data_IF_432873654931
#
_entry.id   IF_432873654931
#
_cell.length_a   1.000
_cell.length_b   1.000
_cell.length_c   1.000
_cell.angle_alpha   90.00
_cell.angle_beta   90.00
_cell.angle_gamma   90.00
#
_symmetry.space_group_name_H-M   'P 1'
#
loop_
_entity.id
_entity.type
_entity.pdbx_description
1 polymer ?
#
# COMPACT_ATOMS: atom_id res chain seq x y z
N UNK A 1 7.62 6.72 -34.68
CA UNK A 1 7.05 5.46 -34.88
C UNK A 1 7.75 4.53 -33.91
N UNK A 2 8.20 4.14 -32.80
CA UNK A 2 9.04 3.17 -32.35
C UNK A 2 8.05 3.10 -30.49
N UNK A 3 8.04 1.97 -29.95
CA UNK A 3 7.54 1.59 -29.14
C UNK A 3 7.73 2.00 -27.85
N UNK A 4 6.75 2.36 -27.15
CA UNK A 4 7.15 2.71 -25.88
C UNK A 4 6.82 1.53 -24.80
N UNK A 5 7.81 1.50 -24.26
CA UNK A 5 8.14 0.22 -22.98
C UNK A 5 6.96 0.97 -21.56
N UNK A 6 5.67 0.50 -22.11
CA UNK A 6 5.38 0.42 -20.57
C UNK A 6 5.20 -0.06 -19.66
N UNK A 7 5.87 -0.06 -19.07
CA UNK A 7 6.13 -1.05 -17.45
C UNK A 7 4.82 -1.19 -16.41
N UNK A 8 3.74 -1.69 -16.74
CA UNK A 8 3.50 -2.57 -16.01
C UNK A 8 2.92 -2.30 -14.74
N UNK A 9 1.48 -1.71 -14.39
CA UNK A 9 1.10 -2.07 -13.66
C UNK A 9 0.19 -3.36 -13.61
N UNK A 10 1.11 -4.61 -13.36
CA UNK A 10 -0.20 -5.73 -12.86
C UNK A 10 0.62 -6.74 -11.99
N UNK A 11 -0.20 -6.48 -10.34
CA UNK A 11 -0.91 -7.40 -9.47
C UNK A 11 -1.57 -7.14 -8.43
N UNK A 12 -2.51 -6.98 -8.08
CA UNK A 12 -3.34 -7.38 -6.94
C UNK A 12 -4.89 -7.35 -7.86
N UNK A 13 -4.89 -8.59 -8.61
CA UNK A 13 -6.22 -9.71 -9.02
C UNK A 13 -6.24 -10.83 -8.88
N UNK A 14 -6.26 -11.22 -7.39
CA UNK A 14 -6.91 -12.58 -7.21
C UNK A 14 -8.00 -12.50 -6.57
N UNK A 15 -9.19 -12.21 -6.76
CA UNK A 15 -10.46 -12.40 -6.43
C UNK A 15 -10.66 -13.82 -6.91
N UNK A 16 -10.36 -14.58 -6.27
CA UNK A 16 -10.62 -16.24 -6.01
C UNK A 16 -12.34 -15.61 -5.27
N UNK A 17 -13.46 -15.51 -6.74
CA UNK A 17 -14.64 -16.10 -6.31
C UNK A 17 -14.23 -17.69 -5.54
N UNK A 18 -14.66 -17.54 -4.63
CA UNK A 18 -15.22 -19.18 -3.84
C UNK A 18 -16.00 -19.59 -5.13
N UNK A 19 -14.81 -20.55 -6.05
CA UNK A 19 -15.93 -21.59 -6.52
C UNK A 19 -15.41 -22.96 -5.80
N UNK A 20 -16.35 -23.49 -5.21
CA UNK A 20 -16.57 -24.39 -4.16
C UNK A 20 -17.10 -24.33 -2.69
N UNK A 21 -18.20 -23.21 -2.59
CA UNK A 21 -18.80 -22.74 -1.21
C UNK A 21 -20.14 -24.31 -1.51
N UNK A 22 -20.04 -25.45 -0.82
CA UNK A 22 -21.02 -26.21 -0.67
C UNK A 22 -21.77 -25.19 0.72
N UNK A 23 -22.95 -25.49 0.87
CA UNK A 23 -23.01 -25.12 1.97
C UNK A 23 -23.30 -26.08 3.50
N UNK A 24 -22.69 -25.56 4.21
CA UNK A 24 -22.88 -25.90 5.57
C UNK A 24 -21.09 -26.79 6.06
N UNK A 25 -20.34 -26.57 5.20
CA UNK A 25 -18.67 -27.15 5.68
C UNK A 25 -18.38 -25.50 6.53
N UNK A 26 -17.84 -25.83 7.58
CA UNK A 26 -17.38 -24.94 8.57
C UNK A 26 -15.81 -24.37 7.84
N UNK A 27 -16.31 -22.97 7.38
CA UNK A 27 -14.97 -22.33 6.81
C UNK A 27 -13.59 -22.17 7.12
N UNK A 28 -12.86 -23.14 6.05
CA UNK A 28 -11.38 -23.85 6.65
C UNK A 28 -11.05 -22.67 6.33
N UNK A 29 -9.87 -21.79 7.63
CA UNK A 29 -9.56 -20.97 7.22
C UNK A 29 -8.26 -21.33 6.40
N UNK A 30 -8.27 -20.38 5.07
CA UNK A 30 -7.71 -20.73 3.85
C UNK A 30 -6.32 -19.45 4.27
N UNK A 31 -5.39 -19.48 5.01
CA UNK A 31 -4.47 -18.27 4.61
C UNK A 31 -4.29 -19.12 2.76
N UNK A 32 -4.13 -17.95 2.47
CA UNK A 32 -3.36 -17.56 0.73
C UNK A 32 -2.00 -17.32 1.24
N UNK A 33 -1.45 -18.88 2.35
CA UNK A 33 0.01 -18.78 2.18
C UNK A 33 0.66 -18.46 1.38
N UNK A 34 2.34 -17.99 1.40
CA UNK A 34 3.29 -17.80 0.47
C UNK A 34 3.38 -19.01 -0.55
N UNK A 35 3.06 -20.39 0.55
CA UNK A 35 2.95 -21.78 0.14
C UNK A 35 2.25 -22.43 -0.92
N UNK A 36 1.01 -21.89 -1.01
CA UNK A 36 -0.59 -21.81 -2.20
C UNK A 36 0.21 -21.21 -3.32
N UNK A 37 0.68 -19.99 -3.04
CA UNK A 37 1.27 -19.18 -4.04
C UNK A 37 2.41 -19.67 -4.79
N UNK A 38 3.39 -20.33 -3.83
CA UNK A 38 4.73 -20.45 -4.63
C UNK A 38 4.67 -21.97 -5.49
N UNK A 39 3.19 -22.75 -4.97
CA UNK A 39 2.73 -23.99 -5.55
C UNK A 39 2.22 -23.29 -7.36
N UNK A 40 1.83 -22.14 -7.14
CA UNK A 40 0.45 -21.47 -8.24
C UNK A 40 1.67 -21.74 -9.67
N UNK A 41 0.75 -22.58 -11.02
CA UNK A 41 1.70 -22.58 -12.00
C UNK A 41 1.62 -20.88 -12.37
N UNK A 42 1.18 -19.78 -12.16
CA UNK A 42 1.15 -18.32 -12.31
C UNK A 42 2.35 -18.07 -11.60
N UNK A 43 3.70 -17.50 -11.78
CA UNK A 43 4.91 -16.98 -10.70
C UNK A 43 4.06 -15.80 -11.11
N UNK A 44 3.76 -15.59 -9.03
CA UNK A 44 4.07 -14.37 -8.67
C UNK A 44 5.58 -13.89 -8.96
N UNK A 45 5.16 -12.31 -8.75
CA UNK A 45 6.82 -11.42 -8.93
C UNK A 45 7.01 -12.02 -7.67
N UNK A 46 8.70 -12.71 -7.92
CA UNK A 46 9.44 -13.44 -6.87
C UNK A 46 10.73 -12.01 -6.32
N UNK A 47 10.31 -10.92 -7.09
CA UNK A 47 11.29 -9.62 -6.73
C UNK A 47 11.06 -9.44 -5.40
N UNK A 48 12.45 -9.09 -4.63
CA UNK A 48 12.45 -8.98 -3.11
C UNK A 48 12.53 -9.96 -2.14
N UNK A 49 11.30 -11.59 -2.76
CA UNK A 49 10.99 -12.33 -1.91
C UNK A 49 12.50 -12.99 -1.09
N UNK A 50 12.26 -13.14 0.17
CA UNK A 50 13.33 -14.57 0.67
C UNK A 50 12.24 -15.63 0.86
N UNK A 51 12.20 -16.67 0.07
CA UNK A 51 12.01 -17.99 -0.26
C UNK A 51 11.45 -18.68 1.03
N UNK A 52 12.12 -18.77 2.12
CA UNK A 52 11.59 -18.94 3.78
C UNK A 52 10.58 -18.45 4.34
N UNK A 53 9.40 -19.27 4.62
CA UNK A 53 8.31 -18.91 5.47
C UNK A 53 8.11 -20.02 6.78
N UNK A 54 8.51 -19.37 7.68
CA UNK A 54 7.95 -20.38 9.17
C UNK A 54 6.57 -20.13 9.57
N UNK A 55 6.27 -20.79 10.56
CA UNK A 55 4.98 -20.23 11.56
C UNK A 55 5.19 -19.12 12.20
N UNK A 56 6.25 -19.34 12.74
CA UNK A 56 7.13 -18.08 13.67
C UNK A 56 7.06 -16.85 12.97
N UNK A 57 7.25 -16.57 11.57
CA UNK A 57 7.39 -15.35 11.14
C UNK A 57 6.72 -15.03 10.16
N UNK A 58 5.26 -16.22 10.46
CA UNK A 58 3.77 -15.88 9.92
C UNK A 58 3.41 -15.04 10.95
N UNK A 59 3.14 -15.84 11.99
CA UNK A 59 3.00 -15.05 13.47
C UNK A 59 3.41 -13.59 13.75
N UNK A 60 4.76 -13.57 13.98
CA UNK A 60 4.99 -12.11 13.93
C UNK A 60 4.56 -11.06 12.59
N UNK A 61 4.54 -11.57 11.53
CA UNK A 61 4.42 -10.64 10.42
C UNK A 61 2.85 -10.17 10.51
N UNK A 62 1.99 -10.83 10.74
CA UNK A 62 0.42 -10.68 10.76
C UNK A 62 0.40 -9.80 12.00
N UNK A 63 1.08 -9.87 13.32
CA UNK A 63 1.00 -9.57 14.25
C UNK A 63 1.46 -8.08 14.06
N UNK A 64 2.58 -7.79 13.50
CA UNK A 64 3.00 -6.54 12.89
C UNK A 64 2.16 -5.79 11.97
N UNK A 65 1.62 -6.43 10.87
CA UNK A 65 0.30 -5.46 10.25
C UNK A 65 -0.77 -5.77 10.65
N UNK A 66 -1.42 -6.17 11.88
CA UNK A 66 -2.17 -6.12 12.81
C UNK A 66 -2.39 -4.45 13.59
N UNK A 67 -1.21 -4.88 14.13
CA UNK A 67 -0.64 -3.51 15.13
C UNK A 67 -0.56 -2.42 14.34
N UNK A 68 -0.35 -2.01 12.85
CA UNK A 68 -0.57 -0.68 12.19
C UNK A 68 -1.76 -1.03 11.36
N UNK A 69 -2.24 -2.06 11.29
CA UNK A 69 -3.80 -1.49 11.23
C UNK A 69 -4.35 -0.66 11.81
N UNK A 70 -4.11 -1.30 13.09
CA UNK A 70 -5.12 -0.62 14.37
C UNK A 70 -4.00 0.79 15.02
N UNK A 71 -3.19 1.07 14.90
CA UNK A 71 -2.01 2.43 15.20
C UNK A 71 -3.09 3.45 13.88
N UNK A 72 -3.38 2.70 12.61
CA UNK A 72 -3.83 3.50 11.65
C UNK A 72 -5.61 3.74 11.77
N UNK A 73 -6.36 2.87 12.20
CA UNK A 73 -7.32 3.18 12.54
C UNK A 73 -7.96 4.23 13.73
N UNK A 74 -6.67 3.75 14.63
CA UNK A 74 -7.15 4.81 15.93
C UNK A 74 -6.59 6.27 15.78
N UNK A 75 -5.24 6.33 14.83
CA UNK A 75 -5.07 8.17 15.08
C UNK A 75 -5.90 8.61 13.63
N UNK A 76 -6.42 7.73 12.90
CA UNK A 76 -7.05 8.59 11.44
C UNK A 76 -8.81 8.30 12.12
N UNK A 77 -9.27 8.03 13.08
CA UNK A 77 -10.09 7.52 13.84
C UNK A 77 -11.37 6.74 12.40
N UNK A 78 -10.87 5.85 12.05
CA UNK A 78 -11.46 5.16 10.56
C UNK A 78 -13.04 4.37 12.08
N UNK A 79 -13.82 4.02 11.03
CA UNK A 79 -15.13 3.81 11.62
C UNK A 79 -15.00 2.24 11.52
N UNK A 80 -14.24 1.85 12.33
CA UNK A 80 -14.19 0.37 12.99
C UNK A 80 -13.94 0.30 15.12
N UNK A 81 -15.08 -0.09 15.29
CA UNK A 81 -15.37 -0.02 16.50
C UNK A 81 -14.66 -0.19 17.49
N UNK A 82 -13.71 -1.33 17.16
CA UNK A 82 -12.62 -1.74 17.95
C UNK A 82 -11.93 -2.43 17.21
N UNK A 83 -10.45 -2.66 17.76
CA UNK A 83 -9.20 -3.34 17.68
C UNK A 83 -9.62 -4.29 16.24
N UNK A 84 -8.96 -4.45 15.26
CA UNK A 84 -8.65 -5.86 14.06
C UNK A 84 -7.91 -6.89 14.95
N UNK A 85 -8.71 -8.08 14.44
CA UNK A 85 -7.94 -9.20 15.27
C UNK A 85 -7.83 -10.18 14.32
N UNK A 86 -7.16 -11.36 13.91
CA UNK A 86 -6.61 -11.80 12.95
C UNK A 86 -8.33 -12.71 12.57
N UNK A 87 -9.63 -12.73 13.22
CA UNK A 87 -10.47 -12.85 13.07
C UNK A 87 -11.60 -11.87 11.60
N UNK A 88 -11.00 -11.06 11.97
CA UNK A 88 -11.29 -10.04 11.11
C UNK A 88 -10.74 -9.78 9.59
N UNK A 89 -9.80 -9.87 9.20
CA UNK A 89 -9.20 -9.96 8.45
C UNK A 89 -8.84 -10.83 7.26
N UNK A 90 -8.72 -10.94 6.13
CA UNK A 90 -7.70 -11.55 5.44
C UNK A 90 -6.12 -11.06 4.64
N UNK A 91 -5.40 -11.63 4.61
CA UNK A 91 -4.16 -11.22 4.65
C UNK A 91 -3.07 -11.91 3.30
N UNK A 92 -1.80 -10.99 2.84
CA UNK A 92 -0.99 -11.81 1.89
C UNK A 92 0.36 -11.18 2.59
N UNK A 93 1.12 -11.70 3.25
CA UNK A 93 2.29 -11.80 3.69
C UNK A 93 3.22 -12.44 2.55
N UNK A 94 4.41 -11.65 2.64
CA UNK A 94 5.77 -11.60 2.36
C UNK A 94 7.29 -11.40 3.29
N UNK A 95 8.18 -12.52 3.40
CA UNK A 95 9.61 -12.21 4.01
C UNK A 95 10.26 -11.49 2.90
N UNK A 96 10.88 -10.38 3.35
CA UNK A 96 11.84 -9.82 2.32
C UNK A 96 13.51 -9.15 3.11
N UNK A 97 14.40 -9.10 2.44
CA UNK A 97 15.41 -8.62 3.25
C UNK A 97 15.05 -7.58 3.95
N UNK A 98 13.98 -6.26 3.64
CA UNK A 98 13.84 -5.27 4.16
C UNK A 98 12.65 -5.29 5.56
N UNK A 99 12.10 -6.52 5.36
CA UNK A 99 11.22 -7.14 6.64
C UNK A 99 9.87 -7.59 5.77
N UNK A 100 8.67 -7.02 5.89
CA UNK A 100 7.57 -7.33 5.38
C UNK A 100 6.71 -6.50 4.85
N UNK A 101 6.84 -7.24 3.25
CA UNK A 101 5.91 -7.12 1.97
C UNK A 101 4.45 -7.48 2.38
N UNK A 102 3.53 -7.27 1.76
CA UNK A 102 2.29 -7.84 1.51
C UNK A 102 0.82 -6.48 1.76
N UNK A 103 -0.48 -6.98 2.23
CA UNK A 103 -1.22 -6.47 2.52
C UNK A 103 -1.92 -7.20 3.44
N UNK A 104 -3.10 -6.47 4.75
CA UNK A 104 -4.13 -6.92 5.12
C UNK A 104 -5.50 -6.48 5.19
N UNK A 105 -6.13 -6.95 4.23
CA UNK A 105 -7.93 -6.42 4.36
C UNK A 105 -8.77 -6.85 5.20
N UNK A 106 -9.81 -5.73 5.63
CA UNK A 106 -11.38 -5.85 6.77
C UNK A 106 -11.75 -7.16 5.48
N UNK A 107 -12.44 -8.14 6.35
CA UNK A 107 -13.03 -9.39 5.44
C UNK A 107 -14.31 -9.22 4.55
N UNK A 108 -15.24 -8.09 4.84
CA UNK A 108 -15.98 -7.08 3.82
C UNK A 108 -15.11 -6.65 2.64
N UNK A 109 -13.93 -5.80 2.78
CA UNK A 109 -13.00 -5.97 1.88
C UNK A 109 -12.79 -4.12 1.87
N UNK A 110 -13.60 -3.32 2.63
CA UNK A 110 -13.82 -2.13 2.79
C UNK A 110 -12.42 -1.71 2.78
N UNK A 111 -11.47 -2.04 4.20
CA UNK A 111 -10.40 -1.10 4.55
C UNK A 111 -9.30 -2.66 3.95
N UNK A 112 -8.37 -1.45 3.23
CA UNK A 112 -7.06 -2.37 2.84
C UNK A 112 -5.67 -1.57 3.37
N UNK A 113 -5.06 -1.80 3.91
CA UNK A 113 -3.74 -2.12 4.08
C UNK A 113 -2.12 -2.27 3.51
N UNK A 114 -1.38 -1.80 2.86
CA UNK A 114 -0.36 -2.43 2.27
C UNK A 114 0.84 -2.17 3.06
N UNK A 115 1.73 -3.24 2.62
CA UNK A 115 3.24 -3.34 3.34
C UNK A 115 3.74 -3.23 2.16
N UNK A 116 5.23 -1.82 2.53
CA UNK A 116 6.59 -2.36 1.57
C UNK A 116 7.33 -1.79 2.04
N UNK A 117 8.80 -2.93 1.66
CA UNK A 117 9.78 -2.67 2.71
C UNK A 117 9.58 -2.72 4.98
N UNK A 118 8.32 -3.20 5.64
CA UNK A 118 8.22 -3.02 6.85
C UNK A 118 7.90 -1.86 7.22
N UNK A 119 6.88 -1.21 6.26
CA UNK A 119 5.74 -0.18 6.33
C UNK A 119 4.71 -0.07 5.63
N UNK A 120 3.99 0.82 6.40
CA UNK A 120 2.66 0.79 5.62
C UNK A 120 2.53 2.09 4.24
N UNK A 121 2.76 1.58 3.36
CA UNK A 121 2.21 2.29 1.80
C UNK A 121 1.32 2.45 1.54
N UNK A 122 0.41 2.13 1.78
CA UNK A 122 -0.85 2.33 0.97
C UNK A 122 -2.30 1.61 2.53
N UNK A 123 -3.01 2.96 1.71
CA UNK A 123 -4.55 2.55 2.43
C UNK A 123 -5.32 2.95 1.53
N UNK A 124 -6.42 1.99 2.02
CA UNK A 124 -7.97 2.76 0.76
C UNK A 124 -9.29 1.75 1.85
N UNK A 125 -10.16 3.12 1.87
CA UNK A 125 -11.65 2.78 2.47
C UNK A 125 -12.10 2.55 0.82
N UNK A 126 -12.61 1.42 0.49
CA UNK A 126 -13.22 0.96 -0.82
C UNK A 126 -14.90 1.60 -1.05
N UNK A 127 -15.43 1.90 -0.26
CA UNK A 127 -16.36 2.51 0.17
C UNK A 127 -17.01 3.96 -0.61
N UNK A 128 -15.60 4.24 -0.41
CA UNK A 128 -15.75 6.01 -0.48
C UNK A 128 -14.82 5.87 -1.73
N UNK A 129 -14.02 5.38 -2.01
CA UNK A 129 -12.78 5.41 -3.18
C UNK A 129 -13.79 3.88 -4.52
N UNK A 130 -14.10 4.59 -5.70
CA UNK A 130 -14.35 3.42 -6.64
C UNK A 130 -12.76 3.06 -7.20
N UNK A 131 -11.91 1.94 -7.65
CA UNK A 131 -10.56 2.07 -7.86
C UNK A 131 -10.21 2.51 -9.28
N UNK A 132 -11.53 2.82 -9.87
CA UNK A 132 -11.19 3.93 -11.27
C UNK A 132 -12.80 4.76 -11.43
N UNK A 133 -12.96 5.86 -11.02
CA UNK A 133 -13.74 6.72 -12.01
C UNK A 133 -13.96 6.40 -13.48
N UNK A 134 -13.07 6.44 -14.05
CA UNK A 134 -13.63 5.68 -15.52
C UNK A 134 -13.95 4.56 -16.12
N UNK A 135 -14.10 3.39 -14.97
CA UNK A 135 -14.71 2.27 -15.13
C UNK A 135 -15.89 1.82 -14.59
N UNK A 136 -16.64 2.69 -14.03
CA UNK A 136 -17.78 1.99 -13.40
C UNK A 136 -18.81 3.64 -12.90
N UNK A 137 -19.46 3.75 -14.86
CA UNK A 137 -20.11 5.33 -14.16
C UNK A 137 -21.20 5.41 -13.20
N UNK A 138 -22.03 4.17 -12.82
CA UNK A 138 -22.88 4.04 -11.93
C UNK A 138 -22.55 4.26 -10.15
N UNK A 139 -21.09 3.86 -10.22
CA UNK A 139 -20.25 4.27 -8.65
C UNK A 139 -20.12 5.89 -8.76
N UNK A 140 -19.40 6.36 -9.72
CA UNK A 140 -19.49 7.81 -9.86
C UNK A 140 -20.30 8.49 -10.02
N UNK A 141 -21.47 8.11 -10.76
CA UNK A 141 -22.90 8.61 -10.55
C UNK A 141 -23.37 9.33 -9.27
N UNK A 142 -23.41 7.98 -8.62
CA UNK A 142 -23.82 7.67 -7.30
C UNK A 142 -23.32 8.82 -6.22
N UNK A 143 -22.32 9.04 -6.43
CA UNK A 143 -21.09 9.82 -5.93
C UNK A 143 -20.90 11.45 -6.01
N UNK A 144 -21.41 11.60 -6.94
CA UNK A 144 -21.36 13.20 -7.95
C UNK A 144 -23.05 13.28 -7.22
N UNK A 145 -23.54 12.59 -6.99
CA UNK A 145 -25.03 13.05 -6.14
C UNK A 145 -24.98 13.46 -4.45
N UNK A 146 -23.72 13.38 -4.36
CA UNK A 146 -23.83 13.23 -2.77
C UNK A 146 -22.78 14.55 -2.60
N UNK A 147 -22.87 15.56 -1.75
CA UNK A 147 -22.95 17.01 -1.81
C UNK A 147 -21.62 16.72 -0.77
N UNK A 148 -20.65 17.43 -1.06
CA UNK A 148 -19.03 17.43 -0.25
C UNK A 148 -19.29 18.16 0.94
N UNK A 149 -19.30 17.74 2.21
CA UNK A 149 -19.49 18.71 3.44
C UNK A 149 -17.98 19.19 3.82
N UNK A 150 -16.64 18.83 2.98
CA UNK A 150 -15.88 20.08 3.33
C UNK A 150 -15.45 20.64 1.87
N UNK A 151 -14.43 21.90 1.91
CA UNK A 151 -13.58 22.40 0.96
C UNK A 151 -12.20 22.07 0.59
N UNK A 152 -11.40 22.32 -0.76
CA UNK A 152 -10.17 21.93 -0.87
C UNK A 152 -9.31 22.28 0.40
N UNK A 153 -9.18 23.10 1.54
CA UNK A 153 -8.29 23.81 2.20
C UNK A 153 -8.54 22.48 3.29
N UNK A 154 -9.76 22.39 3.56
CA UNK A 154 -10.05 21.62 4.85
C UNK A 154 -9.56 20.33 4.11
N UNK A 155 -9.27 19.42 2.91
CA UNK A 155 -9.15 18.70 2.61
C UNK A 155 -7.69 18.31 2.87
N UNK A 156 -6.83 19.41 2.57
CA UNK A 156 -5.79 20.04 2.77
C UNK A 156 -4.95 19.92 4.24
N UNK A 157 -6.09 20.30 4.76
CA UNK A 157 -5.59 20.31 6.42
C UNK A 157 -6.05 18.68 7.24
N UNK A 158 -7.04 18.31 7.20
CA UNK A 158 -7.10 16.87 6.90
C UNK A 158 -5.68 16.00 6.88
N UNK A 159 -5.39 16.16 5.04
CA UNK A 159 -4.19 15.23 4.67
C UNK A 159 -3.00 15.68 5.90
N UNK A 160 -2.82 16.66 5.76
CA UNK A 160 -1.51 17.42 6.84
C UNK A 160 -1.88 16.92 8.64
N UNK A 161 -2.91 16.54 8.41
CA UNK A 161 -3.39 15.99 10.22
C UNK A 161 -3.15 14.98 10.20
N UNK A 162 -3.48 13.99 9.26
CA UNK A 162 -3.59 12.69 9.18
C UNK A 162 -1.92 12.08 8.86
N UNK A 163 -0.81 12.10 7.60
CA UNK A 163 0.44 12.69 7.44
C UNK A 163 1.16 12.51 9.10
N UNK A 164 0.96 14.41 9.78
CA UNK A 164 1.75 14.11 10.98
C UNK A 164 0.98 13.13 12.05
N UNK A 165 -0.17 12.48 12.45
CA UNK A 165 -0.91 11.52 13.09
C UNK A 165 0.34 10.36 12.80
N UNK A 166 0.74 9.64 11.64
CA UNK A 166 1.62 8.63 11.43
C UNK A 166 2.86 8.90 11.61
N UNK A 167 3.21 10.33 12.24
CA UNK A 167 4.43 10.46 12.84
C UNK A 167 5.30 11.27 11.72
N UNK A 168 4.89 11.33 10.59
CA UNK A 168 5.62 11.96 9.32
C UNK A 168 5.30 13.70 8.94
N UNK A 169 5.96 14.17 8.21
CA UNK A 169 5.83 15.43 7.79
C UNK A 169 7.01 15.34 6.26
N UNK A 170 6.00 16.83 5.93
CA UNK A 170 7.08 17.01 4.76
C UNK A 170 8.82 16.96 4.44
N UNK A 171 9.14 17.82 5.93
CA UNK A 171 10.64 18.27 5.71
C UNK A 171 11.32 16.66 6.04
N UNK A 172 10.89 15.72 6.73
CA UNK A 172 11.69 14.05 6.90
C UNK A 172 11.50 13.28 5.47
N UNK A 173 10.59 13.99 4.73
CA UNK A 173 10.20 12.85 3.16
C UNK A 173 10.62 13.49 2.16
N UNK A 174 10.99 15.26 2.26
CA UNK A 174 11.51 15.77 1.46
C UNK A 174 10.23 16.55 0.26
N UNK A 175 9.02 17.01 0.65
CA UNK A 175 8.39 16.89 0.16
C UNK A 175 8.22 18.29 -0.20
N UNK A 176 8.06 18.77 -1.23
CA UNK A 176 7.87 20.04 -1.86
C UNK A 176 6.54 20.94 -1.58
N UNK A 177 6.74 22.11 -0.76
CA UNK A 177 5.69 23.17 -0.50
C UNK A 177 5.14 24.28 -1.51
N UNK A 178 4.24 24.47 -1.64
CA UNK A 178 2.89 23.85 -1.31
C UNK A 178 2.57 22.36 -1.95
N UNK A 179 2.02 21.93 -1.20
CA UNK A 179 0.65 20.48 -1.59
C UNK A 179 0.17 20.96 -2.88
N UNK A 180 -0.63 20.28 -4.20
CA UNK A 180 -1.51 20.50 -4.71
C UNK A 180 -2.83 19.63 -4.06
N UNK A 181 -3.91 20.42 -4.54
CA UNK A 181 -4.69 19.97 -4.27
C UNK A 181 -5.98 19.94 -5.04
N UNK A 182 -6.95 18.96 -5.66
CA UNK A 182 -7.90 18.79 -6.96
C UNK A 182 -8.33 18.19 -6.35
N UNK A 183 -9.73 18.95 -6.79
CA UNK A 183 -11.33 18.15 -6.54
C UNK A 183 -11.35 16.68 -8.10
N UNK A 184 -11.60 15.63 -7.88
CA UNK A 184 -11.74 14.63 -8.89
C UNK A 184 -13.32 15.28 -9.78
N UNK A 185 -13.29 15.05 -10.59
CA UNK A 185 -14.56 15.34 -11.52
C UNK A 185 -15.14 13.39 -12.44
N UNK A 186 -16.53 13.74 -12.97
CA UNK A 186 -16.78 12.49 -13.65
C UNK A 186 -17.87 13.69 -14.54
N UNK A 187 -17.60 12.94 -15.55
CA UNK A 187 -18.03 13.59 -17.17
C UNK A 187 -18.91 12.34 -17.19
N UNK A 188 -20.08 12.44 -17.58
CA UNK A 188 -21.19 11.33 -17.75
C UNK A 188 -21.34 11.17 -19.34
N UNK A 189 -22.14 10.12 -19.78
CA UNK A 189 -22.57 10.07 -21.02
C UNK A 189 -22.53 11.45 -22.20
N UNK A 190 -23.25 12.08 -22.13
CA UNK A 190 -23.87 13.26 -22.11
C UNK A 190 -23.03 14.64 -22.01
N UNK A 191 -21.62 14.14 -21.33
CA UNK A 191 -20.57 15.53 -21.24
C UNK A 191 -20.82 16.28 -20.48
N UNK A 192 -21.78 16.17 -19.64
CA UNK A 192 -21.43 16.50 -18.52
C UNK A 192 -20.81 16.47 -16.96
N UNK A 193 -19.86 17.39 -16.73
CA UNK A 193 -18.76 17.20 -15.49
C UNK A 193 -19.65 17.50 -14.29
N UNK A 194 -19.54 16.85 -13.38
CA UNK A 194 -20.17 16.46 -11.91
C UNK A 194 -19.05 16.44 -10.91
N UNK A 195 -18.73 17.09 -10.24
CA UNK A 195 -17.59 17.61 -8.82
C UNK A 195 -18.17 16.10 -8.35
N UNK A 196 -17.27 15.80 -7.90
CA UNK A 196 -17.00 14.40 -6.76
C UNK A 196 -16.52 14.74 -5.29
N UNK A 197 -17.27 14.54 -4.24
CA UNK A 197 -16.83 14.37 -2.80
C UNK A 197 -15.30 14.29 -2.79
N UNK A 198 -14.63 14.22 -3.39
CA UNK A 198 -13.20 13.62 -3.27
C UNK A 198 -12.14 14.12 -3.73
N UNK A 199 -11.12 14.88 -3.15
CA UNK A 199 -10.15 15.39 -2.90
C UNK A 199 -8.57 14.95 -2.80
N UNK A 200 -8.33 15.08 -4.11
CA UNK A 200 -6.62 14.54 -4.20
C UNK A 200 -5.47 15.61 -3.76
N UNK A 201 -5.10 15.29 -2.86
CA UNK A 201 -3.91 16.10 -2.05
C UNK A 201 -2.45 15.13 -2.61
N UNK A 202 -1.86 15.91 -3.24
CA UNK A 202 -0.77 15.53 -3.84
C UNK A 202 1.01 16.46 -2.93
N UNK A 203 1.65 15.71 -2.64
CA UNK A 203 3.41 16.39 -2.57
C UNK A 203 4.06 15.60 -3.74
N UNK A 204 4.70 17.15 -4.32
CA UNK A 204 6.08 16.41 -5.48
C UNK A 204 7.25 16.14 -4.57
N UNK A 205 8.54 15.89 -4.94
CA UNK A 205 9.72 15.47 -4.67
C UNK A 205 9.84 16.70 -4.66
N UNK A 206 10.88 17.24 -3.59
CA UNK A 206 11.90 18.71 -3.35
C UNK A 206 12.66 18.76 -5.21
N UNK A 207 13.05 17.54 -4.98
CA UNK A 207 13.77 17.39 -6.25
C UNK A 207 13.43 17.19 -7.54
N UNK A 208 12.44 17.46 -7.59
CA UNK A 208 11.39 16.79 -8.85
C UNK A 208 11.55 17.80 -9.59
N UNK A 209 12.44 17.57 -11.06
CA UNK A 209 12.34 18.83 -12.15
C UNK A 209 11.45 18.21 -13.12
N UNK A 210 10.70 17.64 -13.12
CA UNK A 210 9.67 17.11 -14.12
C UNK A 210 9.37 19.12 -15.21
N UNK A 211 9.76 18.29 -16.35
CA UNK A 211 9.49 20.03 -17.28
C UNK A 211 8.58 19.35 -18.46
N UNK A 212 7.45 20.16 -18.66
CA UNK A 212 6.80 19.74 -19.79
C UNK A 212 5.72 18.70 -19.61
N UNK A 213 5.29 17.82 -20.39
CA UNK A 213 4.74 16.47 -20.55
C UNK A 213 4.59 15.41 -19.33
N UNK A 214 6.01 15.25 -18.53
CA UNK A 214 6.30 14.36 -17.57
C UNK A 214 5.26 14.28 -16.38
N UNK A 215 4.78 13.49 -16.56
CA UNK A 215 3.61 13.41 -15.22
C UNK A 215 4.88 13.40 -14.11
N UNK A 216 4.52 14.77 -12.86
CA UNK A 216 5.34 14.91 -11.88
C UNK A 216 5.34 13.20 -10.80
N UNK A 217 6.34 13.14 -10.55
CA UNK A 217 6.55 12.45 -9.45
C UNK A 217 6.03 12.92 -7.62
N UNK A 218 4.92 11.90 -8.00
CA UNK A 218 4.13 12.15 -6.66
C UNK A 218 4.70 10.66 -5.55
N UNK A 219 5.59 11.51 -5.01
CA UNK A 219 5.80 10.63 -3.37
C UNK A 219 4.76 10.11 -2.63
N UNK A 220 4.35 10.99 -2.07
CA UNK A 220 2.79 11.43 -1.32
C UNK A 220 1.54 11.52 -1.66
N UNK A 221 0.56 10.59 -1.57
CA UNK A 221 -0.78 11.65 -2.37
C UNK A 221 -1.68 11.30 -1.14
N UNK A 222 -3.04 11.68 -1.01
CA UNK A 222 -3.87 11.42 0.10
C UNK A 222 -5.50 11.53 -1.04
N UNK A 223 -6.71 10.99 -0.69
CA UNK A 223 -7.66 10.99 -1.63
C UNK A 223 -8.52 11.51 -0.17
N UNK A 224 -8.95 12.53 0.31
CA UNK A 224 -9.70 12.68 1.30
C UNK A 224 -11.24 12.81 0.69
N UNK A 225 -12.28 12.10 1.79
CA UNK A 225 -13.76 11.72 1.22
C UNK A 225 -14.16 12.61 1.56
N UNK A 226 -14.83 13.97 0.98
CA UNK A 226 -15.74 14.62 1.33
C UNK A 226 -17.18 14.56 1.58
N UNK A 227 -17.65 13.09 1.70
CA UNK A 227 -18.94 12.62 2.60
C UNK A 227 -18.18 11.98 3.96
N UNK A 228 -17.11 11.81 4.18
CA UNK A 228 -16.90 10.79 5.26
C UNK A 228 -16.07 12.18 6.52
N UNK A 229 -15.00 13.64 5.81
CA UNK A 229 -14.34 14.28 6.15
C UNK A 229 -13.11 13.19 6.57
N UNK A 230 -12.34 12.05 6.12
CA UNK A 230 -11.70 11.36 6.31
C UNK A 230 -10.74 10.96 4.98
N UNK A 231 -9.80 9.98 5.23
CA UNK A 231 -9.01 9.49 3.67
C UNK A 231 -9.59 8.21 3.13
N UNK A 232 -9.52 8.60 2.07
CA UNK A 232 -10.15 7.59 1.18
C UNK A 232 -9.01 6.70 0.08
N UNK A 233 -7.95 7.08 0.37
CA UNK A 233 -6.85 6.63 0.24
C UNK A 233 -5.35 7.36 0.39
N UNK A 234 -4.26 6.56 0.64
CA UNK A 234 -3.22 7.39 0.91
C UNK A 234 -2.12 6.70 0.41
N UNK A 235 -1.05 7.09 0.00
CA UNK A 235 -0.24 6.42 -1.00
C UNK A 235 0.86 7.02 -0.32
N UNK A 236 2.35 6.26 -0.03
CA UNK A 236 3.68 7.37 0.11
C UNK A 236 4.63 6.16 0.05
N UNK A 237 5.31 6.34 -1.26
CA UNK A 237 6.36 5.85 -1.67
C UNK A 237 7.78 6.47 -1.85
N UNK A 238 7.77 7.46 -0.78
CA UNK A 238 9.18 8.27 -0.53
C UNK A 238 10.15 7.61 -0.07
N UNK A 239 11.45 7.85 -0.43
CA UNK A 239 12.95 6.91 -0.86
C UNK A 239 12.86 7.47 0.83
N UNK A 240 12.87 8.61 1.51
CA UNK A 240 13.26 9.58 2.58
C UNK A 240 12.26 8.65 3.80
N UNK A 241 11.18 8.38 3.48
CA UNK A 241 10.23 7.87 4.40
C UNK A 241 10.76 6.85 5.44
N UNK A 242 10.43 7.06 7.00
CA UNK A 242 11.52 5.83 7.82
C UNK A 242 10.86 4.55 7.78
N UNK A 243 11.53 3.54 8.01
CA UNK A 243 10.98 2.08 8.23
C UNK A 243 11.20 1.92 9.80
N UNK A 244 10.59 0.82 10.35
CA UNK A 244 10.24 0.34 11.31
C UNK A 244 12.09 -0.79 11.64
N UNK A 245 12.86 -0.85 12.72
CA UNK A 245 13.56 -1.53 12.38
C UNK A 245 12.78 -3.11 12.93
N UNK A 246 13.93 -3.64 11.82
CA UNK A 246 13.31 -5.17 11.91
C UNK A 246 14.01 -5.46 13.63
N UNK A 247 13.45 -6.95 13.84
CA UNK A 247 13.76 -7.39 15.41
C UNK A 247 14.88 -8.14 15.41
N UNK A 248 15.75 -8.44 15.57
CA UNK A 248 16.94 -9.04 16.07
C UNK A 248 16.88 -10.21 15.81
N UNK A 249 15.88 -10.79 15.93
CA UNK A 249 15.86 -12.47 15.55
C UNK A 249 14.76 -12.69 14.30
N UNK A 250 14.82 -11.42 13.19
CA UNK A 250 14.09 -11.71 12.26
C UNK A 250 14.22 -13.05 11.06
N UNK A 251 15.87 -12.90 10.72
CA UNK A 251 16.33 -13.87 10.33
C UNK A 251 16.42 -15.47 10.43
N UNK A 252 16.37 -15.33 11.54
CA UNK A 252 16.36 -16.76 12.80
C UNK A 252 14.95 -16.91 12.49
N UNK A 253 13.84 -16.08 12.65
CA UNK A 253 12.05 -16.31 12.81
C UNK A 253 11.88 -17.34 11.31
N UNK A 254 13.13 -17.09 10.13
CA UNK A 254 12.50 -17.53 9.14
C UNK A 254 13.83 -18.63 8.54
N UNK A 255 14.12 -19.27 9.51
CA UNK A 255 15.09 -20.68 9.35
C UNK A 255 16.33 -19.99 9.06
N UNK A 256 16.79 -18.64 8.59
CA UNK A 256 17.92 -18.42 8.35
C UNK A 256 19.06 -17.67 9.32
N UNK A 257 20.33 -17.91 9.26
CA UNK A 257 21.59 -17.58 9.76
C UNK A 257 21.43 -16.01 10.06
N UNK A 258 21.78 -15.20 10.95
CA UNK A 258 21.68 -14.17 11.41
C UNK A 258 22.36 -13.14 10.09
N UNK A 259 23.73 -13.46 10.03
CA UNK A 259 24.27 -13.02 8.92
C UNK A 259 24.08 -13.36 7.06
N UNK A 260 22.19 -13.79 7.28
CA UNK A 260 22.06 -14.15 6.22
C UNK A 260 22.41 -13.24 4.48
N UNK A 261 22.15 -12.19 4.97
CA UNK A 261 22.50 -11.41 4.00
C UNK A 261 23.89 -11.26 3.54
N UNK A 262 24.77 -11.51 4.16
CA UNK A 262 26.42 -11.11 4.28
C UNK A 262 26.92 -12.39 2.99
N UNK A 263 26.08 -13.43 3.84
CA UNK A 263 26.14 -14.62 2.68
C UNK A 263 25.68 -14.92 1.14
N UNK A 264 24.93 -14.36 0.74
CA UNK A 264 24.50 -14.64 -0.63
C UNK A 264 25.15 -13.41 -1.64
N UNK A 265 25.02 -14.53 -2.64
CA UNK A 265 25.42 -13.93 -4.22
C UNK A 265 25.37 -12.80 -4.70
N UNK A 266 25.92 -11.87 -6.03
CA UNK A 266 25.73 -10.94 -6.11
C UNK A 266 24.23 -10.86 -7.08
N UNK A 267 23.63 -12.04 -7.64
CA UNK A 267 22.47 -12.51 -8.14
C UNK A 267 21.53 -12.88 -7.10
N UNK A 268 21.37 -12.82 -5.96
CA UNK A 268 20.52 -13.02 -5.35
C UNK A 268 20.95 -12.03 -4.37
N UNK A 269 21.87 -10.98 -3.78
CA UNK A 269 21.69 -9.86 -3.82
C UNK A 269 20.64 -8.56 -4.87
N UNK A 270 21.18 -8.35 -5.81
CA UNK A 270 19.99 -7.89 -6.93
C UNK A 270 18.60 -8.08 -6.47
N UNK A 271 18.13 -9.81 -6.93
CA UNK A 271 16.81 -9.87 -7.51
C UNK A 271 15.94 -9.37 -5.54
N UNK A 272 16.84 -9.58 -4.40
CA UNK A 272 16.28 -8.82 -3.05
C UNK A 272 16.17 -7.58 -2.95
N UNK A 273 17.03 -6.62 -3.86
CA UNK A 273 17.08 -5.80 -3.90
C UNK A 273 18.06 -4.78 -3.24
N UNK A 274 19.45 -5.13 -2.47
CA UNK A 274 20.31 -5.21 -1.93
C UNK A 274 21.35 -4.43 -2.72
N UNK A 275 22.35 -3.20 -2.24
CA UNK A 275 23.30 -2.78 -2.65
C UNK A 275 24.37 -4.21 -3.23
N UNK A 276 24.97 -4.14 -3.82
CA UNK A 276 26.20 -4.68 -4.57
C UNK A 276 27.05 -4.73 -3.11
N UNK A 277 27.82 -5.91 -2.62
CA UNK A 277 29.05 -5.79 -1.71
C UNK A 277 29.92 -5.02 -2.47
N UNK A 278 30.34 -4.07 -1.58
CA UNK A 278 31.39 -3.01 -2.02
C UNK A 278 32.64 -4.15 -2.75
N UNK A 279 33.70 -3.26 -3.61
CA UNK A 279 34.41 -3.57 -4.13
C UNK A 279 35.21 -3.63 -2.95
N UNK A 280 36.32 -4.89 -2.62
CA UNK A 280 37.33 -5.01 -1.38
C UNK A 280 37.91 -3.49 -1.63
N UNK A 281 38.04 -2.79 -0.97
CA UNK A 281 39.06 -1.65 -0.58
C UNK A 281 40.40 -2.09 -0.49
N UNK A 282 41.15 -2.25 -1.58
CA UNK A 282 42.68 -2.26 -1.49
C UNK A 282 43.07 -3.66 -2.32
N UNK A 283 43.69 -3.04 -3.87
CA UNK A 283 44.85 -3.38 -3.87
C UNK A 283 45.72 -2.34 -4.35
N UNK A 284 46.74 -1.94 -3.82
CA UNK A 284 47.51 -1.06 -4.09
C UNK A 284 48.76 -1.30 -5.10
#
# INVERSE_FOLDING_TARGET
MKPCLLWIAVAILVVHRAVGQEPGRPLQLAPTNNIAAARSKYPLSDHHRIAQNTPEFEQWGLSFMLSKANEVREKWNLDIRRPLTVNDVLFQLRATAQGVDGSIATRDGRYVWSFWRHRIDKFYDRKYWPRSFRHKPEESLRLAKIPSRITAEEALAIAREKLQALGLDGRMLRLREPPQVHQYTFEDDDGTVYPLPIFHVRWRDEEDQAEGDELPHEPVTFDISGITKNVAEYFNVSSHAPREPLPSNYFRMLALPDNYLDTVDERTRWRLGLPPKGEPKGVQ
#
